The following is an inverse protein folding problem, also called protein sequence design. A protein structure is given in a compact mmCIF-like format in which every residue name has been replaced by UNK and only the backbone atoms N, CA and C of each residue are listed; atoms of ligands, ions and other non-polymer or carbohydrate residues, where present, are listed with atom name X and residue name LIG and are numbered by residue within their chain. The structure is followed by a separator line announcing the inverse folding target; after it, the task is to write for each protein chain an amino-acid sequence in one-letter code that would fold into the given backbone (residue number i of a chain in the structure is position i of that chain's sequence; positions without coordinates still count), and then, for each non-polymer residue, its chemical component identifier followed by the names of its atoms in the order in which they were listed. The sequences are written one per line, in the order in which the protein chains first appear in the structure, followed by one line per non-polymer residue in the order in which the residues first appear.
data_IF_289917236005
#
_entry.id   IF_289917236005
#
_cell.length_a   1.000
_cell.length_b   1.000
_cell.length_c   1.000
_cell.angle_alpha   90.00
_cell.angle_beta   90.00
_cell.angle_gamma   90.00
#
_symmetry.space_group_name_H-M   'P 1'
#
loop_
_entity.id
_entity.type
_entity.pdbx_description
1 polymer ?
#
# COMPACT_ATOMS: atom_id res chain seq x y z
N UNK A 1 -35.89 48.39 23.28
CA UNK A 1 -35.24 47.96 21.98
C UNK A 1 -34.12 46.78 22.43
N UNK A 2 -34.73 45.28 23.19
CA UNK A 2 -33.41 44.69 23.57
C UNK A 2 -33.64 43.33 22.02
N UNK A 3 -33.88 43.16 21.09
CA UNK A 3 -33.84 42.44 20.60
C UNK A 3 -32.04 41.72 19.81
N UNK A 4 -31.08 42.63 19.76
CA UNK A 4 -30.14 42.37 18.94
C UNK A 4 -28.99 41.58 19.88
N UNK A 5 -28.91 41.41 20.97
CA UNK A 5 -28.59 40.83 22.24
C UNK A 5 -28.52 39.00 21.90
N UNK A 6 -29.62 38.83 22.14
CA UNK A 6 -30.47 37.48 22.37
C UNK A 6 -29.98 36.81 20.67
N UNK A 7 -30.60 37.42 19.13
CA UNK A 7 -30.01 36.73 18.24
C UNK A 7 -28.61 36.93 17.77
N UNK A 8 -27.51 37.31 18.66
CA UNK A 8 -26.40 37.43 18.22
C UNK A 8 -26.00 36.07 19.03
N UNK A 9 -26.43 35.86 20.17
CA UNK A 9 -25.89 34.77 20.80
C UNK A 9 -27.07 33.51 20.09
N UNK A 10 -27.63 33.63 19.40
CA UNK A 10 -28.77 32.61 19.19
C UNK A 10 -27.79 32.14 17.85
N UNK A 11 -27.22 33.00 16.70
CA UNK A 11 -26.20 32.60 16.14
C UNK A 11 -25.22 31.93 16.11
N UNK A 12 -24.52 32.79 17.08
CA UNK A 12 -23.07 32.42 17.81
C UNK A 12 -22.99 30.33 17.90
N UNK A 13 -23.90 30.29 18.86
CA UNK A 13 -24.23 29.04 19.20
C UNK A 13 -24.88 28.15 18.16
N UNK A 14 -25.83 28.27 17.45
CA UNK A 14 -25.96 27.90 16.12
C UNK A 14 -24.56 27.69 15.15
N UNK A 15 -23.99 28.59 14.67
CA UNK A 15 -22.65 28.17 13.85
C UNK A 15 -21.64 27.52 14.84
N UNK A 16 -21.53 27.58 16.18
CA UNK A 16 -20.60 26.51 16.70
C UNK A 16 -20.90 24.95 16.47
N UNK A 17 -22.48 25.28 16.78
CA UNK A 17 -22.85 23.35 17.37
C UNK A 17 -22.79 23.03 15.58
N UNK A 18 -23.05 23.86 14.91
CA UNK A 18 -22.73 23.50 13.49
C UNK A 18 -21.60 22.83 13.10
N UNK A 19 -20.73 23.62 13.38
CA UNK A 19 -19.26 23.31 13.31
C UNK A 19 -18.63 22.51 13.88
N UNK A 20 -19.10 21.89 15.16
CA UNK A 20 -18.86 20.52 15.60
C UNK A 20 -19.41 19.86 14.80
N UNK A 21 -20.44 19.50 14.87
CA UNK A 21 -21.52 18.29 14.14
C UNK A 21 -20.87 18.21 12.91
N UNK A 22 -20.16 18.85 11.79
CA UNK A 22 -19.59 18.96 10.22
C UNK A 22 -18.18 18.20 11.14
N UNK A 23 -17.63 19.11 11.95
CA UNK A 23 -16.00 18.12 12.78
C UNK A 23 -16.49 17.06 12.92
N UNK A 24 -17.31 16.45 13.82
CA UNK A 24 -17.63 15.15 13.72
C UNK A 24 -17.87 14.18 12.90
N UNK A 25 -19.12 14.90 12.31
CA UNK A 25 -18.99 13.86 10.70
C UNK A 25 -17.92 13.57 9.68
N UNK A 26 -17.64 14.70 9.48
CA UNK A 26 -15.54 14.42 8.95
C UNK A 26 -14.66 13.52 9.43
N UNK A 27 -14.39 13.64 10.46
CA UNK A 27 -13.78 12.59 11.54
C UNK A 27 -14.02 11.33 11.35
N UNK A 28 -15.60 11.20 11.20
CA UNK A 28 -16.10 9.63 11.26
C UNK A 28 -16.15 9.07 9.99
N UNK A 29 -16.69 9.99 8.54
CA UNK A 29 -16.30 9.51 7.84
C UNK A 29 -14.88 9.12 7.17
N UNK A 30 -14.23 9.81 7.21
CA UNK A 30 -12.26 9.47 7.80
C UNK A 30 -12.23 8.11 8.23
N UNK A 31 -12.71 8.06 9.14
CA UNK A 31 -12.46 6.94 9.94
C UNK A 31 -12.98 5.32 9.05
N UNK A 32 -14.21 5.05 8.41
CA UNK A 32 -14.92 4.47 8.19
C UNK A 32 -13.82 4.28 6.46
N UNK A 33 -13.49 5.61 5.81
CA UNK A 33 -12.31 5.72 4.97
C UNK A 33 -11.27 4.44 5.07
N UNK A 34 -10.72 4.81 6.13
CA UNK A 34 -9.50 4.40 6.60
C UNK A 34 -9.89 2.44 6.61
N UNK A 35 -10.97 2.75 7.31
CA UNK A 35 -11.19 0.93 7.53
C UNK A 35 -11.94 0.29 6.39
N UNK A 36 -12.69 1.16 5.52
CA UNK A 36 -12.38 0.55 4.01
C UNK A 36 -11.13 0.22 3.59
N UNK A 37 -9.84 1.04 3.57
CA UNK A 37 -8.90 0.86 2.91
C UNK A 37 -8.32 -0.12 3.37
N UNK A 38 -7.85 -0.25 4.63
CA UNK A 38 -7.52 -1.55 5.40
C UNK A 38 -8.69 -2.73 5.03
N UNK A 39 -9.62 -2.88 4.63
CA UNK A 39 -10.26 -3.74 4.22
C UNK A 39 -9.81 -4.20 2.71
N UNK A 40 -9.54 -3.18 1.71
CA UNK A 40 -8.91 -3.77 0.42
C UNK A 40 -7.50 -4.06 0.66
N UNK A 41 -6.57 -3.29 1.51
CA UNK A 41 -5.34 -4.45 2.06
C UNK A 41 -5.84 -5.46 2.73
N UNK A 42 -6.31 -6.07 3.25
CA UNK A 42 -6.54 -7.14 3.96
C UNK A 42 -6.96 -8.96 2.66
N UNK A 43 -7.47 -8.29 1.53
CA UNK A 43 -7.98 -8.46 0.36
C UNK A 43 -6.57 -9.09 -0.62
N UNK A 44 -5.62 -7.97 -0.69
CA UNK A 44 -4.75 -7.73 -1.40
C UNK A 44 -3.66 -9.09 -0.54
N UNK A 45 -3.98 -8.83 0.99
CA UNK A 45 -3.09 -9.78 1.85
C UNK A 45 -3.53 -11.35 1.46
N UNK A 46 -4.53 -11.32 1.72
CA UNK A 46 -5.11 -12.90 1.28
C UNK A 46 -5.11 -13.34 0.12
N UNK A 47 -4.90 -12.59 -0.85
CA UNK A 47 -4.81 -12.89 -2.70
C UNK A 47 -3.32 -13.44 -2.80
N UNK A 48 -2.31 -12.54 -2.23
CA UNK A 48 -0.83 -12.99 -1.65
C UNK A 48 -0.55 -14.41 -0.94
N UNK A 49 -1.47 -14.19 0.16
CA UNK A 49 -1.54 -15.88 0.30
C UNK A 49 -1.89 -16.86 -0.14
N UNK A 50 -2.79 -16.76 -0.91
CA UNK A 50 -3.64 -18.16 -1.79
C UNK A 50 -2.81 -18.15 -2.90
N UNK A 51 -1.99 -17.09 -3.19
CA UNK A 51 -0.71 -17.38 -4.47
C UNK A 51 0.31 -18.09 -4.09
N UNK A 52 0.83 -17.65 -3.12
CA UNK A 52 2.14 -17.99 -2.23
C UNK A 52 2.20 -19.60 -1.99
N UNK A 53 0.98 -19.91 -1.16
CA UNK A 53 0.75 -21.19 -0.95
C UNK A 53 0.11 -22.41 -1.56
N UNK A 54 -0.35 -21.76 -3.17
CA UNK A 54 -1.02 -22.58 -4.22
C UNK A 54 -0.12 -22.55 -5.15
N UNK A 55 0.05 -24.17 -5.77
CA UNK A 55 0.98 -24.53 -6.62
C UNK A 55 0.85 -24.12 -7.76
N UNK A 56 2.14 -23.60 -8.12
CA UNK A 56 2.18 -22.86 -9.81
C UNK A 56 1.14 -23.73 -10.87
N UNK A 57 0.81 -23.08 -11.90
CA UNK A 57 0.66 -21.80 -11.94
C UNK A 57 -0.96 -21.41 -11.35
N UNK A 58 -0.64 -20.76 -10.42
CA UNK A 58 -2.40 -19.62 -9.91
C UNK A 58 -1.94 -18.56 -9.98
N UNK A 59 -3.02 -17.77 -9.91
CA UNK A 59 -3.22 -16.38 -10.23
C UNK A 59 -4.82 -16.20 -9.73
N UNK A 60 -4.28 -14.50 -9.06
CA UNK A 60 -5.78 -13.73 -8.12
C UNK A 60 -5.46 -12.57 -8.60
N UNK A 61 -6.61 -11.92 -8.77
CA UNK A 61 -6.96 -11.09 -9.32
C UNK A 61 -7.52 -9.94 -8.19
N UNK A 62 -7.31 -8.77 -7.88
CA UNK A 62 -7.85 -7.96 -6.68
C UNK A 62 -7.92 -6.60 -7.63
N UNK A 63 -8.83 -5.78 -7.31
CA UNK A 63 -9.44 -4.28 -7.20
C UNK A 63 -9.16 -3.37 -6.37
N UNK A 64 -7.91 -2.72 -6.22
CA UNK A 64 -7.61 -1.63 -5.54
C UNK A 64 -7.90 -0.15 -5.73
N UNK A 65 -8.81 0.21 -4.76
CA UNK A 65 -9.33 2.02 -5.15
C UNK A 65 -7.96 3.14 -4.21
N UNK A 66 -7.58 3.80 -5.13
CA UNK A 66 -6.66 4.98 -4.45
C UNK A 66 -7.53 6.05 -3.79
N UNK A 67 -8.49 5.55 -3.16
CA UNK A 67 -9.23 6.48 -2.55
C UNK A 67 -8.76 8.01 -1.65
N UNK A 68 -9.42 8.86 -1.10
CA UNK A 68 -8.96 9.87 -0.77
C UNK A 68 -10.19 9.63 0.91
N UNK A 69 -9.32 10.30 2.40
CA UNK A 69 -10.22 10.08 3.23
C UNK A 69 -9.82 10.93 3.84
N UNK A 70 -11.07 11.83 3.38
CA UNK A 70 -10.85 13.54 4.24
C UNK A 70 -9.93 14.14 3.50
N UNK A 71 -8.90 14.45 4.36
CA UNK A 71 -7.30 15.25 4.03
C UNK A 71 -6.40 14.56 3.24
N UNK A 72 -6.76 13.19 3.68
CA UNK A 72 -5.85 12.00 3.32
C UNK A 72 -5.72 11.27 1.81
N UNK A 73 -4.90 11.62 0.80
CA UNK A 73 -5.39 11.54 -0.38
C UNK A 73 -3.81 10.16 -0.32
N UNK A 74 -4.62 8.61 -0.89
CA UNK A 74 -3.62 7.80 -0.74
C UNK A 74 -3.58 7.87 -1.69
N UNK A 75 -1.99 7.62 -2.09
CA UNK A 75 -1.03 8.39 -3.51
C UNK A 75 -0.17 7.19 -3.92
N UNK A 76 0.10 5.80 -3.23
CA UNK A 76 0.47 4.52 -3.46
C UNK A 76 0.29 3.78 -2.39
N UNK A 77 0.45 2.90 -3.08
CA UNK A 77 1.04 1.48 -2.06
C UNK A 77 2.37 0.63 -2.31
N UNK A 78 2.83 0.28 -1.48
CA UNK A 78 4.05 -0.41 -1.48
C UNK A 78 3.91 -1.57 -0.51
N UNK A 79 4.70 -2.58 -1.55
CA UNK A 79 5.05 -4.27 -0.80
C UNK A 79 6.02 -4.26 -0.55
N UNK A 80 6.14 -4.36 0.73
CA UNK A 80 7.83 -4.07 1.39
C UNK A 80 7.96 -5.52 2.17
N UNK A 81 8.96 -6.48 1.97
CA UNK A 81 10.18 -7.25 2.96
C UNK A 81 10.97 -6.57 3.50
N UNK A 82 10.47 -6.40 4.83
CA UNK A 82 11.80 -6.09 6.42
C UNK A 82 11.91 -7.77 6.77
N UNK A 83 13.71 -7.75 6.39
CA UNK A 83 14.27 -9.13 7.06
C UNK A 83 14.56 -8.90 8.45
N UNK A 84 14.61 -8.06 9.00
CA UNK A 84 14.41 -7.59 10.54
C UNK A 84 13.54 -6.92 11.21
N UNK A 85 13.18 -8.11 12.57
CA UNK A 85 12.30 -7.69 13.29
C UNK A 85 12.16 -6.50 14.04
N UNK A 86 13.05 -5.64 14.42
CA UNK A 86 12.56 -4.05 14.40
C UNK A 86 12.11 -3.11 13.68
N UNK A 87 11.98 -3.24 11.66
CA UNK A 87 11.02 -3.02 11.29
C UNK A 87 9.91 -3.56 10.69
N UNK A 88 9.79 -4.71 11.89
CA UNK A 88 8.13 -5.13 11.35
C UNK A 88 7.17 -4.70 12.85
N UNK A 89 7.47 -3.49 13.36
CA UNK A 89 6.35 -3.11 14.36
C UNK A 89 5.25 -2.76 14.13
N UNK A 90 4.56 -2.76 12.85
CA UNK A 90 2.93 -3.28 12.74
C UNK A 90 2.83 -4.41 12.78
N UNK A 91 3.59 -5.32 12.92
CA UNK A 91 3.30 -6.88 12.32
C UNK A 91 3.40 -7.75 13.75
N UNK A 92 2.35 -8.10 14.23
CA UNK A 92 2.50 -8.98 15.49
C UNK A 92 3.12 -10.30 15.33
N UNK A 93 3.58 -11.04 14.36
CA UNK A 93 4.18 -12.46 14.22
C UNK A 93 5.24 -12.22 13.34
N UNK A 94 6.57 -12.10 13.10
CA UNK A 94 7.55 -11.75 12.71
C UNK A 94 8.55 -12.58 13.40
N UNK A 95 8.53 -13.75 12.42
CA UNK A 95 9.92 -14.79 12.83
C UNK A 95 11.01 -14.88 11.90
N UNK A 96 11.82 -13.88 12.04
CA UNK A 96 12.87 -13.36 11.34
C UNK A 96 12.53 -12.07 9.83
N UNK A 97 11.40 -11.30 9.62
CA UNK A 97 11.28 -10.56 9.29
C UNK A 97 9.91 -10.38 8.67
N UNK A 98 9.36 -9.53 7.80
CA UNK A 98 7.35 -9.53 7.30
C UNK A 98 7.75 -9.04 6.10
N UNK A 99 6.57 -9.42 5.28
CA UNK A 99 5.70 -8.65 4.41
C UNK A 99 4.70 -7.69 5.46
N UNK A 100 4.95 -6.70 4.25
CA UNK A 100 3.89 -5.63 4.57
C UNK A 100 3.46 -5.03 3.38
N UNK A 101 1.72 -4.88 3.07
CA UNK A 101 1.12 -3.85 1.99
C UNK A 101 0.82 -2.68 3.03
N UNK A 102 1.67 -1.88 2.33
CA UNK A 102 1.46 -0.46 3.09
C UNK A 102 1.32 0.83 2.12
N UNK A 103 -0.09 1.24 2.12
CA UNK A 103 -0.79 2.52 1.83
C UNK A 103 -0.19 3.38 1.91
N UNK A 104 0.39 4.32 1.31
CA UNK A 104 1.18 5.86 1.41
C UNK A 104 -0.20 7.14 1.02
N UNK A 105 0.28 8.02 1.72
CA UNK A 105 -0.12 9.31 1.60
C UNK A 105 0.80 10.58 1.50
N UNK A 106 0.63 11.70 0.65
CA UNK A 106 1.43 12.64 1.06
C UNK A 106 0.85 13.71 2.20
N UNK A 107 1.69 14.21 2.85
CA UNK A 107 1.43 15.20 3.91
C UNK A 107 1.58 16.66 3.11
N UNK A 108 1.48 17.52 4.58
CA UNK A 108 1.38 18.97 3.58
C UNK A 108 2.90 19.21 2.97
N UNK A 109 4.15 18.88 3.53
CA UNK A 109 5.12 19.10 2.62
C UNK A 109 5.90 17.85 1.82
N UNK A 110 4.58 17.56 1.52
CA UNK A 110 5.24 17.06 0.17
C UNK A 110 5.73 15.59 0.93
N UNK A 111 5.63 14.97 2.10
CA UNK A 111 6.32 13.56 1.97
C UNK A 111 5.68 12.55 2.65
N UNK A 112 6.08 11.62 1.98
CA UNK A 112 5.22 10.03 1.88
C UNK A 112 5.31 9.66 3.11
N UNK A 113 4.12 9.58 3.90
CA UNK A 113 3.66 8.63 4.89
C UNK A 113 3.08 7.54 5.00
N UNK A 114 2.89 6.47 6.12
CA UNK A 114 2.20 5.44 6.06
C UNK A 114 1.14 5.77 6.33
N UNK A 115 -0.17 5.24 6.19
CA UNK A 115 -1.52 5.06 6.61
C UNK A 115 -1.03 3.90 7.61
N UNK A 116 -0.69 3.93 8.81
CA UNK A 116 -0.54 3.20 9.98
C UNK A 116 -2.00 2.07 9.81
N UNK A 117 -2.75 2.78 10.37
CA UNK A 117 -4.36 2.11 10.34
C UNK A 117 -4.99 0.97 9.17
N UNK A 118 -3.96 1.03 8.07
CA UNK A 118 -4.73 0.46 6.97
C UNK A 118 -3.46 -0.82 6.52
N UNK A 119 -2.38 -0.94 7.14
CA UNK A 119 -1.02 -1.58 6.93
C UNK A 119 -1.48 -2.86 7.22
N UNK A 120 -1.23 -3.78 6.07
CA UNK A 120 -1.58 -5.09 6.42
C UNK A 120 -0.39 -6.61 6.34
N UNK A 121 -0.11 -7.28 7.19
CA UNK A 121 0.79 -8.08 7.38
C UNK A 121 0.71 -9.18 6.48
N UNK A 122 1.69 -9.59 6.00
CA UNK A 122 1.50 -10.69 5.06
C UNK A 122 2.69 -12.12 5.47
N UNK A 123 1.91 -13.23 5.93
CA UNK A 123 2.51 -14.38 6.62
C UNK A 123 2.75 -15.35 6.04
N UNK A 124 3.95 -14.86 4.84
CA UNK A 124 4.79 -15.46 3.75
C UNK A 124 6.29 -16.02 3.93
N UNK A 125 6.53 -16.63 3.62
CA UNK A 125 8.15 -17.02 3.49
C UNK A 125 9.10 -15.44 3.41
N UNK A 126 10.30 -15.28 3.53
CA UNK A 126 10.77 -14.13 3.45
C UNK A 126 12.01 -14.65 1.88
N UNK A 127 11.69 -15.77 1.51
CA UNK A 127 12.24 -16.47 0.39
C UNK A 127 11.53 -16.17 -0.58
N UNK A 128 10.44 -15.84 -0.63
CA UNK A 128 9.33 -15.44 -1.87
C UNK A 128 9.84 -14.20 -2.37
N UNK A 129 10.07 -14.26 -3.71
CA UNK A 129 10.61 -12.98 -4.39
C UNK A 129 9.06 -12.29 -5.33
N UNK A 130 8.99 -11.15 -4.97
CA UNK A 130 8.15 -10.15 -5.63
C UNK A 130 8.35 -9.68 -6.79
N UNK A 131 7.82 -9.62 -8.21
CA UNK A 131 8.56 -9.02 -9.25
C UNK A 131 7.49 -8.30 -9.90
N UNK A 132 7.93 -7.11 -10.76
CA UNK A 132 7.24 -6.66 -11.35
C UNK A 132 7.04 -7.77 -12.58
N UNK A 133 5.65 -7.16 -13.41
CA UNK A 133 5.38 -7.88 -15.01
C UNK A 133 5.81 -6.46 -15.89
N UNK A 134 6.83 -6.54 -17.04
CA UNK A 134 7.30 -5.51 -17.92
C UNK A 134 6.00 -5.00 -18.64
N UNK A 135 4.92 -5.67 -19.28
CA UNK A 135 3.71 -5.37 -19.43
C UNK A 135 2.80 -4.69 -18.81
N UNK A 136 2.98 -4.31 -17.65
CA UNK A 136 2.08 -4.08 -16.56
C UNK A 136 2.30 -2.02 -16.07
N UNK A 137 1.61 -1.74 -15.61
CA UNK A 137 2.06 -0.27 -15.14
C UNK A 137 3.81 -0.25 -14.36
N UNK A 138 4.62 0.89 -14.20
CA UNK A 138 5.47 0.66 -13.74
C UNK A 138 5.61 0.57 -12.10
N UNK A 139 6.62 -0.28 -11.82
CA UNK A 139 6.52 -0.30 -10.43
C UNK A 139 7.68 0.07 -10.33
N UNK A 140 8.43 0.46 -9.00
CA UNK A 140 9.31 1.17 -8.65
C UNK A 140 10.06 0.24 -7.53
N UNK A 141 11.22 -0.24 -7.72
CA UNK A 141 12.04 -1.17 -6.60
C UNK A 141 12.90 -0.52 -5.48
N UNK A 142 11.88 1.15 -5.46
CA UNK A 142 12.59 1.76 -4.24
C UNK A 142 11.22 2.11 -3.41
N UNK A 143 11.48 2.70 -2.15
CA UNK A 143 10.10 2.94 -1.33
C UNK A 143 9.19 4.11 -2.05
N UNK A 144 9.25 5.13 -3.43
CA UNK A 144 9.48 6.23 -3.97
C UNK A 144 8.06 5.53 -5.13
N UNK A 145 7.02 6.02 -5.60
CA UNK A 145 6.55 5.96 -6.25
C UNK A 145 7.49 5.73 -7.97
N UNK A 146 7.53 5.19 -8.55
CA UNK A 146 8.00 5.70 -10.07
C UNK A 146 8.74 6.32 -11.07
N UNK A 147 7.79 7.92 -10.64
CA UNK A 147 7.64 9.11 -11.39
C UNK A 147 8.73 10.15 -10.17
N UNK A 148 9.37 9.37 -9.23
CA UNK A 148 9.54 10.06 -7.79
C UNK A 148 10.81 9.81 -7.03
N UNK A 149 12.02 9.94 -7.81
CA UNK A 149 13.28 9.28 -7.36
C UNK A 149 13.85 10.13 -5.39
N UNK A 150 13.24 11.30 -4.98
CA UNK A 150 13.83 11.56 -4.36
C UNK A 150 12.62 12.38 -2.87
N UNK A 151 10.99 11.53 -2.79
CA UNK A 151 10.12 11.64 -2.39
C UNK A 151 9.95 11.93 -1.04
N UNK A 152 11.15 12.20 -0.54
CA UNK A 152 11.24 12.23 0.79
C UNK A 152 10.07 10.77 1.98
N UNK A 153 10.13 9.78 1.49
CA UNK A 153 9.37 8.63 2.07
C UNK A 153 9.60 8.39 3.72
N UNK A 154 10.27 8.96 3.99
CA UNK A 154 10.34 8.59 5.76
C UNK A 154 11.16 7.50 6.33
N UNK A 155 11.98 6.96 5.04
CA UNK A 155 12.41 5.64 5.42
C UNK A 155 14.08 6.11 4.87
N UNK A 156 14.52 5.73 6.08
CA UNK A 156 16.16 6.08 5.71
C UNK A 156 16.99 5.02 4.83
N UNK A 157 17.57 6.24 3.73
CA UNK A 157 18.16 5.61 2.72
C UNK A 157 19.34 4.49 3.03
N UNK A 158 19.64 4.27 3.86
CA UNK A 158 20.09 2.83 4.11
C UNK A 158 19.66 1.10 4.18
N UNK A 159 18.16 1.46 3.79
CA UNK A 159 17.14 0.55 3.87
C UNK A 159 16.67 0.44 2.35
N UNK A 160 16.62 1.29 1.54
CA UNK A 160 15.99 1.26 0.02
C UNK A 160 17.41 0.54 -1.02
N UNK A 161 16.26 -0.52 -1.43
CA UNK A 161 16.86 -1.75 -2.02
C UNK A 161 15.51 -2.60 -2.52
N UNK A 162 15.57 -2.23 -4.20
CA UNK A 162 15.02 -3.66 -4.79
C UNK A 162 15.85 -4.53 -4.73
N UNK A 163 16.92 -5.04 -4.61
CA UNK A 163 17.94 -6.85 -4.53
C UNK A 163 17.10 -7.43 -3.97
N UNK A 164 17.10 -8.78 -4.91
CA UNK A 164 16.54 -9.85 -4.59
C UNK A 164 17.54 -10.10 -2.78
N UNK A 165 18.81 -9.88 -2.78
CA UNK A 165 19.77 -10.35 -1.75
C UNK A 165 19.61 -8.95 -0.60
N UNK A 166 19.16 -8.17 -0.66
CA UNK A 166 18.42 -6.82 0.27
C UNK A 166 17.84 -7.23 1.79
N UNK A 167 18.38 -6.72 2.83
CA UNK A 167 18.01 -7.18 4.06
C UNK A 167 16.38 -6.50 3.73
N UNK A 168 15.79 -5.58 2.91
CA UNK A 168 14.70 -5.07 2.51
C UNK A 168 14.44 -4.75 1.29
N UNK A 169 13.22 -5.39 0.94
CA UNK A 169 13.04 -5.61 -0.51
C UNK A 169 11.93 -4.77 -0.81
N UNK A 170 11.53 -3.76 -2.06
CA UNK A 170 10.05 -3.03 -2.34
C UNK A 170 9.41 -3.06 -3.47
N UNK A 171 8.21 -3.59 -3.72
CA UNK A 171 7.38 -2.54 -4.78
C UNK A 171 6.52 -1.92 -4.57
N UNK A 172 6.89 -0.07 -4.88
CA UNK A 172 6.21 0.86 -4.93
C UNK A 172 5.25 1.19 -6.26
N UNK A 173 3.82 1.09 -6.28
CA UNK A 173 3.00 1.81 -7.40
C UNK A 173 2.93 3.47 -6.82
N UNK A 174 2.68 4.20 -7.37
CA UNK A 174 2.35 5.31 -7.70
C UNK A 174 0.53 5.90 -7.80
N UNK A 175 -0.14 6.80 -8.09
CA UNK A 175 -0.83 6.56 -8.36
C UNK A 175 -0.63 7.64 -9.68
N UNK A 176 -1.73 7.21 -10.64
CA UNK A 176 -1.89 8.17 -12.16
C UNK A 176 -2.51 9.44 -12.37
N UNK A 177 -3.41 9.16 -11.04
CA UNK A 177 -4.92 9.89 -11.05
C UNK A 177 -5.56 10.19 -9.70
N UNK A 178 -6.14 10.89 -10.00
CA UNK A 178 -7.67 10.49 -8.58
C UNK A 178 -8.44 9.70 -8.61
N UNK A 179 -8.39 9.19 -7.51
CA UNK A 179 -9.39 8.02 -7.38
C UNK A 179 -9.23 7.03 -8.83
N UNK A 180 -8.22 6.51 -8.81
CA UNK A 180 -7.53 5.34 -9.79
C UNK A 180 -8.03 4.21 -9.11
N UNK A 181 -8.00 3.65 -10.08
CA UNK A 181 -8.30 1.83 -9.50
C UNK A 181 -7.46 1.01 -10.35
N UNK A 182 -6.77 0.33 -9.48
CA UNK A 182 -5.51 -0.65 -10.11
C UNK A 182 -6.39 -2.18 -9.65
N UNK A 183 -6.19 -2.47 -11.43
CA UNK A 183 -6.07 -4.24 -11.55
C UNK A 183 -4.65 -5.04 -11.33
N UNK A 184 -4.61 -5.53 -9.80
CA UNK A 184 -4.00 -6.18 -9.25
C UNK A 184 -3.93 -7.85 -9.39
N UNK A 185 -3.13 -8.32 -10.19
CA UNK A 185 -2.94 -9.07 -10.81
C UNK A 185 -1.14 -10.09 -9.99
N UNK A 186 -2.10 -11.22 -9.49
CA UNK A 186 -0.76 -11.63 -8.43
C UNK A 186 -0.66 -13.46 -9.43
N UNK A 187 0.52 -13.69 -9.80
CA UNK A 187 0.57 -14.85 -10.06
C UNK A 187 1.79 -15.62 -9.70
N UNK A 188 1.57 -17.16 -9.60
CA UNK A 188 3.15 -17.65 -8.89
C UNK A 188 3.47 -18.59 -10.50
N UNK A 189 4.33 -17.94 -10.60
CA UNK A 189 5.06 -18.47 -11.92
C UNK A 189 5.72 -19.96 -11.81
N UNK A 190 5.82 -20.65 -12.53
CA UNK A 190 6.78 -21.93 -12.52
C UNK A 190 8.19 -21.81 -12.74
N UNK A 191 8.57 -21.34 -11.70
CA UNK A 191 10.17 -20.75 -12.30
C UNK A 191 10.94 -21.84 -12.53
N UNK A 192 11.08 -22.57 -13.85
CA UNK A 192 11.98 -23.24 -14.29
C UNK A 192 13.71 -22.84 -13.74
N UNK A 193 14.04 -23.23 -12.98
CA UNK A 193 15.55 -23.33 -12.92
C UNK A 193 16.41 -22.23 -14.02
N UNK A 194 16.41 -20.88 -14.10
CA UNK A 194 17.26 -20.07 -15.05
C UNK A 194 17.89 -19.51 -14.22
N UNK A 195 18.99 -19.45 -13.53
CA UNK A 195 20.08 -19.02 -13.60
C UNK A 195 21.28 -19.37 -12.12
N UNK A 196 22.26 -20.49 -12.42
CA UNK A 196 23.03 -20.68 -11.21
C UNK A 196 23.77 -19.75 -10.97
N UNK A 197 23.90 -19.00 -9.74
CA UNK A 197 24.71 -18.60 -8.86
C UNK A 197 25.48 -19.84 -8.16
N UNK A 198 26.48 -20.11 -8.48
CA UNK A 198 27.35 -20.57 -7.58
C UNK A 198 27.75 -20.70 -6.15
N UNK A 199 26.82 -21.54 -5.55
CA UNK A 199 26.80 -22.35 -4.33
C UNK A 199 25.87 -23.33 -4.05
N UNK A 200 26.14 -24.67 -4.31
CA UNK A 200 24.94 -25.84 -4.17
C UNK A 200 24.19 -25.66 -3.11
N UNK A 201 23.13 -25.20 -3.02
CA UNK A 201 21.72 -25.82 -2.78
C UNK A 201 20.72 -24.67 -3.78
N UNK A 202 19.70 -25.79 -4.18
CA UNK A 202 19.01 -24.69 -5.52
C UNK A 202 17.83 -24.92 -3.92
N UNK A 203 17.25 -23.59 -4.15
CA UNK A 203 16.03 -23.52 -3.53
C UNK A 203 14.98 -23.22 -4.56
N UNK A 204 14.18 -23.92 -4.50
CA UNK A 204 12.85 -23.11 -4.93
C UNK A 204 12.36 -21.99 -4.42
N UNK A 205 12.95 -21.08 -4.39
CA UNK A 205 12.19 -19.58 -3.92
C UNK A 205 11.38 -19.22 -4.98
N UNK A 206 10.17 -19.32 -3.97
CA UNK A 206 8.87 -19.20 -4.32
C UNK A 206 8.68 -17.69 -4.86
N UNK A 207 8.20 -17.57 -6.18
CA UNK A 207 8.16 -16.18 -6.70
C UNK A 207 7.02 -15.76 -7.19
N UNK A 208 5.86 -14.39 -6.53
CA UNK A 208 5.11 -13.85 -7.03
C UNK A 208 5.33 -12.91 -8.18
N UNK A 209 4.39 -12.81 -9.56
CA UNK A 209 4.60 -11.69 -10.19
C UNK A 209 3.87 -10.28 -10.03
N UNK A 210 3.67 -9.71 -10.29
CA UNK A 210 2.96 -8.35 -9.51
C UNK A 210 2.72 -7.38 -11.02
N UNK A 211 1.43 -7.51 -11.38
CA UNK A 211 0.86 -7.07 -12.32
C UNK A 211 -0.55 -5.76 -11.99
N UNK A 212 0.37 -4.41 -11.86
CA UNK A 212 -0.76 -3.61 -11.82
C UNK A 212 -0.74 -2.90 -12.87
N UNK A 213 -2.44 -2.58 -13.26
CA UNK A 213 -2.88 -1.79 -13.93
C UNK A 213 -3.73 -1.24 -13.96
N UNK A 214 -4.11 0.52 -13.82
CA UNK A 214 -5.04 0.79 -13.85
C UNK A 214 -6.44 0.40 -15.16
N UNK A 215 -7.51 0.93 -13.98
CA UNK A 215 -8.51 0.12 -14.58
C UNK A 215 -9.25 1.16 -15.66
N UNK A 216 -8.55 2.63 -15.56
CA UNK A 216 -8.95 3.37 -17.12
C UNK A 216 -8.57 2.90 -17.97
N UNK A 217 -6.93 2.47 -18.42
CA UNK A 217 -6.50 2.71 -19.70
C UNK A 217 -6.42 1.00 -20.63
N UNK A 218 -7.67 0.72 -19.62
CA UNK A 218 -8.53 -0.57 -20.83
C UNK A 218 -9.10 0.23 -21.84
N UNK A 219 -10.23 1.27 -21.64
CA UNK A 219 -11.09 1.67 -22.73
C UNK A 219 -10.29 2.07 -23.65
N UNK A 220 -9.29 1.54 -24.79
CA UNK A 220 -8.17 2.33 -25.74
C UNK A 220 -7.64 1.16 -26.53
N UNK A 221 -8.49 -0.16 -25.96
CA UNK A 221 -7.79 -1.33 -26.78
C UNK A 221 -8.71 -2.02 -27.64
#
# INVERSE_FOLDING_TARGET
MEAPIELFVAVIVLSLSLALAFSVMSRTDEGKCIAKLRTETDKLQAAMLDVAFASPPTSRTVLFEMTRCGNLAIDGLRFVYYSKSEWCELCQAHYGGCWQIVPIAKDQDGAYKIVSDAVSCVNIAGDIFLRSDDACDELSSNPCPPDEDDCKSGVPRGIWSGDPLSLTRWLTMGKSGTSTVYRITLTKSVTAGSQEVTTGTGSESGEIIVCARSAAAESES
#
